data_IF_015647366110
#
_entry.id   IF_015647366110
#
_cell.length_a   1.000
_cell.length_b   1.000
_cell.length_c   1.000
_cell.angle_alpha   90.00
_cell.angle_beta   90.00
_cell.angle_gamma   90.00
#
_symmetry.space_group_name_H-M   'P 1'
#
loop_
_entity.id
_entity.type
_entity.pdbx_description
1 polymer ?
#
# COMPACT_ATOMS: atom_id res chain seq x y z
N UNK A 1 6.67 -16.85 35.58
CA UNK A 1 7.05 -16.80 34.36
C UNK A 1 5.63 -16.99 33.33
N UNK A 2 4.37 -17.09 34.43
CA UNK A 2 3.38 -16.91 33.64
C UNK A 2 2.78 -15.55 33.03
N UNK A 3 3.17 -14.27 33.04
CA UNK A 3 3.09 -12.92 32.92
C UNK A 3 3.48 -12.68 31.67
N UNK A 4 4.80 -13.21 31.57
CA UNK A 4 5.08 -13.46 29.36
C UNK A 4 4.35 -14.08 28.41
N UNK A 5 3.96 -15.49 29.28
CA UNK A 5 2.55 -15.88 28.06
C UNK A 5 1.18 -15.76 27.97
N UNK A 6 0.98 -14.74 28.83
CA UNK A 6 -0.56 -14.07 29.15
C UNK A 6 -0.04 -12.87 28.06
N UNK A 7 0.79 -11.81 28.35
CA UNK A 7 1.16 -10.84 27.28
C UNK A 7 1.31 -11.04 25.96
N UNK A 8 1.87 -12.59 25.75
CA UNK A 8 1.76 -13.14 24.06
C UNK A 8 0.28 -13.18 23.60
N UNK A 9 -0.13 -13.73 24.23
CA UNK A 9 -1.53 -14.43 23.43
C UNK A 9 -2.74 -13.01 23.63
N UNK A 10 -2.47 -12.23 24.71
CA UNK A 10 -3.46 -11.11 24.53
C UNK A 10 -2.68 -10.50 22.77
N UNK A 11 -1.74 -10.20 23.22
CA UNK A 11 -1.11 -9.40 21.85
C UNK A 11 -1.95 -9.83 20.78
N UNK A 12 -1.60 -11.71 20.46
CA UNK A 12 -1.75 -11.66 19.26
C UNK A 12 -3.30 -12.20 19.28
N UNK A 13 -4.25 -12.22 20.07
CA UNK A 13 -5.59 -12.05 20.06
C UNK A 13 -5.81 -10.64 19.87
N UNK A 14 -5.64 -9.67 20.49
CA UNK A 14 -5.76 -8.01 20.07
C UNK A 14 -5.52 -7.79 18.48
N UNK A 15 -4.13 -8.55 18.25
CA UNK A 15 -4.03 -8.34 16.57
C UNK A 15 -5.01 -9.13 15.41
N UNK A 16 -5.37 -10.08 16.18
CA UNK A 16 -6.02 -11.10 15.68
C UNK A 16 -7.83 -10.38 15.61
N UNK A 17 -8.22 -9.42 16.16
CA UNK A 17 -9.59 -8.74 16.73
C UNK A 17 -9.42 -7.39 16.01
N UNK A 18 -7.91 -6.93 15.98
CA UNK A 18 -7.66 -5.56 14.87
C UNK A 18 -7.77 -5.74 13.22
N UNK A 19 -7.16 -6.90 12.68
CA UNK A 19 -7.61 -7.47 11.72
C UNK A 19 -9.06 -7.76 11.08
N UNK A 20 -9.46 -8.20 11.62
CA UNK A 20 -10.46 -8.77 11.63
C UNK A 20 -11.67 -7.64 11.16
N UNK A 21 -11.77 -6.37 12.35
CA UNK A 21 -12.42 -5.62 12.39
C UNK A 21 -12.05 -4.64 11.45
N UNK A 22 -10.86 -4.54 10.78
CA UNK A 22 -9.94 -3.99 9.57
C UNK A 22 -10.25 -4.11 8.45
N UNK A 23 -10.61 -5.58 8.72
CA UNK A 23 -10.92 -6.27 7.49
C UNK A 23 -12.65 -6.06 6.81
N UNK A 24 -13.64 -6.07 8.05
CA UNK A 24 -14.62 -5.83 8.20
C UNK A 24 -15.29 -4.26 7.17
N UNK A 25 -14.56 -3.27 8.04
CA UNK A 25 -14.68 -1.98 7.45
C UNK A 25 -13.74 -1.46 5.90
N UNK A 26 -12.79 -2.64 5.98
CA UNK A 26 -12.32 -2.66 4.28
C UNK A 26 -13.64 -2.99 3.01
N UNK A 27 -14.21 -4.23 3.58
CA UNK A 27 -15.44 -5.11 2.87
C UNK A 27 -16.40 -3.85 2.82
N UNK A 28 -16.63 -3.27 3.68
CA UNK A 28 -17.99 -2.52 3.62
C UNK A 28 -17.76 -1.19 2.88
N UNK A 29 -16.48 -0.58 2.77
CA UNK A 29 -16.15 0.36 1.63
C UNK A 29 -15.67 -0.09 0.83
N UNK A 30 -15.86 -1.04 0.19
CA UNK A 30 -15.21 -1.78 -0.85
C UNK A 30 -16.43 -2.29 -1.65
N UNK A 31 -17.53 -2.66 -1.09
CA UNK A 31 -18.59 -3.29 -1.66
C UNK A 31 -19.86 -1.36 -1.27
N UNK A 32 -19.71 -0.85 -0.91
CA UNK A 32 -20.21 0.79 -1.08
C UNK A 32 -19.59 1.23 -2.44
N UNK A 33 -18.43 1.48 -2.61
CA UNK A 33 -17.80 2.04 -3.62
C UNK A 33 -17.65 1.02 -5.28
N UNK A 34 -18.32 -0.60 -5.10
CA UNK A 34 -18.29 -1.14 -6.17
C UNK A 34 -19.22 -0.98 -6.96
N UNK A 35 -20.18 -0.47 -7.00
CA UNK A 35 -21.25 0.05 -7.88
C UNK A 35 -21.41 1.10 -8.35
N UNK A 36 -20.55 2.24 -8.38
CA UNK A 36 -20.10 3.35 -8.62
C UNK A 36 -18.75 3.01 -9.76
N UNK A 37 -17.64 2.23 -9.05
CA UNK A 37 -17.21 2.10 -9.92
C UNK A 37 -17.35 0.52 -11.34
N UNK A 38 -18.26 0.08 -11.02
CA UNK A 38 -18.71 -0.93 -11.99
C UNK A 38 -19.82 0.19 -13.13
N UNK A 39 -20.29 1.36 -13.01
CA UNK A 39 -20.58 2.56 -13.71
C UNK A 39 -19.86 2.89 -14.51
N UNK A 40 -18.87 3.66 -13.83
CA UNK A 40 -17.87 3.74 -14.60
C UNK A 40 -17.43 2.92 -15.45
N UNK A 41 -17.20 1.76 -15.16
CA UNK A 41 -15.77 0.77 -15.99
C UNK A 41 -17.13 0.70 -17.31
N UNK A 42 -18.16 0.64 -17.32
CA UNK A 42 -19.51 0.59 -18.01
C UNK A 42 -19.64 1.24 -19.16
N UNK A 43 -19.24 2.81 -18.50
CA UNK A 43 -19.58 4.00 -19.47
C UNK A 43 -18.43 4.09 -20.33
N UNK A 44 -17.19 4.24 -19.69
CA UNK A 44 -15.99 3.69 -20.35
C UNK A 44 -15.89 2.57 -21.67
N UNK A 45 -15.75 1.56 -21.15
CA UNK A 45 -16.05 0.39 -22.05
C UNK A 45 -16.98 0.51 -23.62
N UNK A 46 -18.04 1.19 -23.04
CA UNK A 46 -18.35 1.87 -24.51
C UNK A 46 -18.23 2.49 -25.17
N UNK A 47 -17.27 3.54 -24.52
CA UNK A 47 -16.70 4.69 -25.33
C UNK A 47 -15.54 4.45 -25.82
N UNK A 48 -14.84 2.84 -25.44
CA UNK A 48 -13.57 2.56 -26.17
C UNK A 48 -12.05 3.38 -25.59
N UNK A 49 -11.97 4.27 -24.49
CA UNK A 49 -11.38 4.75 -24.56
C UNK A 49 -10.62 4.64 -23.05
N UNK A 50 -9.98 3.55 -23.41
CA UNK A 50 -8.71 3.27 -22.12
C UNK A 50 -7.95 4.41 -21.79
N UNK A 51 -8.26 5.38 -20.61
CA UNK A 51 -7.97 6.21 -19.57
C UNK A 51 -7.16 5.67 -18.58
N UNK A 52 -5.51 6.00 -18.76
CA UNK A 52 -4.92 5.57 -18.13
C UNK A 52 -5.09 5.63 -16.26
N UNK A 53 -5.75 6.65 -15.97
CA UNK A 53 -6.37 6.77 -14.64
C UNK A 53 -7.76 5.69 -13.78
N UNK A 54 -8.45 4.88 -15.42
CA UNK A 54 -9.05 3.17 -15.22
C UNK A 54 -7.86 2.66 -15.06
N UNK A 55 -7.02 2.18 -15.36
CA UNK A 55 -6.20 1.00 -15.38
C UNK A 55 -5.67 1.62 -13.77
N UNK A 56 -5.30 2.65 -13.23
CA UNK A 56 -4.81 2.59 -12.32
C UNK A 56 -5.95 2.36 -10.93
N UNK A 57 -6.80 2.91 -11.29
CA UNK A 57 -7.56 2.32 -10.48
C UNK A 57 -8.07 1.11 -10.11
N UNK A 58 -8.52 0.44 -11.18
CA UNK A 58 -8.61 -1.22 -11.32
C UNK A 58 -7.71 -1.68 -10.76
N UNK A 59 -6.17 -1.08 -10.95
CA UNK A 59 -5.27 -1.52 -10.46
C UNK A 59 -5.13 -1.74 -8.64
N UNK A 60 -5.11 -0.64 -7.78
CA UNK A 60 -5.60 -0.21 -6.74
C UNK A 60 -6.25 -1.24 -6.22
N UNK A 61 -7.53 -1.36 -6.61
CA UNK A 61 -8.56 -2.38 -5.98
C UNK A 61 -8.01 -3.83 -5.96
N UNK A 62 -7.68 -4.49 -7.37
CA UNK A 62 -7.23 -5.70 -7.44
C UNK A 62 -6.06 -5.77 -6.09
N UNK A 63 -4.88 -4.97 -6.08
CA UNK A 63 -4.05 -5.19 -5.50
C UNK A 63 -4.01 -5.01 -3.55
N UNK A 64 -5.00 -3.97 -3.74
CA UNK A 64 -5.43 -3.92 -2.44
C UNK A 64 -6.32 -5.27 -1.83
N UNK A 65 -7.19 -5.98 -2.55
CA UNK A 65 -7.43 -7.34 -1.75
C UNK A 65 -6.54 -8.11 -1.94
N UNK A 66 -5.74 -8.26 -2.98
CA UNK A 66 -4.95 -9.45 -3.06
C UNK A 66 -3.97 -8.95 -1.51
N UNK A 67 -3.36 -8.27 -1.21
CA UNK A 67 -2.59 -7.42 -0.13
C UNK A 67 -2.88 -8.03 1.38
N UNK A 68 -4.93 -7.89 1.60
CA UNK A 68 -5.27 -7.98 2.81
C UNK A 68 -5.41 -9.95 2.08
N UNK A 69 -5.87 -10.11 1.10
CA UNK A 69 -6.12 -11.80 1.37
C UNK A 69 -4.76 -12.23 1.87
N UNK A 70 -3.78 -11.86 1.38
CA UNK A 70 -2.37 -12.72 1.63
C UNK A 70 -2.29 -12.72 3.03
N UNK A 71 -2.22 -10.77 3.28
CA UNK A 71 -1.81 -10.82 4.83
C UNK A 71 -2.30 -11.32 5.96
N UNK A 72 -4.28 -11.95 5.56
CA UNK A 72 -4.32 -12.58 6.46
C UNK A 72 -4.09 -14.20 6.45
N UNK A 73 -4.34 -14.74 5.14
CA UNK A 73 -3.21 -16.05 4.95
C UNK A 73 -2.27 -16.66 5.78
N UNK A 74 -1.71 -15.62 5.56
CA UNK A 74 -0.66 -15.36 6.08
C UNK A 74 -0.50 -15.46 7.89
N UNK A 75 -1.16 -14.76 8.45
CA UNK A 75 -1.37 -14.50 9.92
C UNK A 75 -2.36 -15.79 9.87
N UNK A 76 -3.51 -16.18 9.99
CA UNK A 76 -4.48 -17.56 10.11
C UNK A 76 -4.17 -18.52 9.43
N UNK A 77 -3.13 -19.11 8.90
CA UNK A 77 -3.02 -19.89 8.41
C UNK A 77 -1.67 -20.78 9.25
N UNK A 78 -2.17 -21.71 10.14
CA UNK A 78 -1.19 -22.34 10.66
C UNK A 78 -0.40 -23.55 10.26
N UNK A 79 -0.79 -23.35 9.23
CA UNK A 79 0.42 -25.54 8.45
C UNK A 79 1.48 -24.82 7.24
N UNK A 80 2.17 -23.51 7.88
CA UNK A 80 2.87 -23.55 6.68
C UNK A 80 4.50 -24.28 7.69
N UNK A 81 4.86 -24.66 6.28
CA UNK A 81 5.96 -25.42 6.35
C UNK A 81 7.56 -24.05 6.48
N UNK A 82 8.68 -24.53 7.15
CA UNK A 82 9.62 -23.86 6.78
C UNK A 82 9.94 -23.08 5.15
N UNK A 83 10.08 -24.57 4.25
CA UNK A 83 10.15 -23.83 3.27
C UNK A 83 9.28 -22.87 2.23
N UNK A 84 8.49 -23.73 2.79
CA UNK A 84 6.90 -22.94 2.24
C UNK A 84 6.64 -21.35 3.09
N UNK A 85 6.79 -20.65 3.69
CA UNK A 85 7.22 -19.52 4.64
C UNK A 85 8.19 -18.59 3.69
N UNK A 86 9.24 -19.61 3.76
CA UNK A 86 10.62 -19.18 3.06
C UNK A 86 10.01 -18.54 1.70
N UNK A 87 9.08 -19.10 1.02
CA UNK A 87 8.61 -18.57 -0.18
C UNK A 87 7.49 -17.29 -0.27
N UNK A 88 6.75 -17.59 0.99
CA UNK A 88 5.72 -16.88 1.53
C UNK A 88 5.69 -15.77 1.66
N UNK A 89 7.02 -15.24 2.48
CA UNK A 89 7.31 -14.41 3.32
C UNK A 89 7.52 -12.85 3.02
N UNK A 90 8.01 -12.99 1.46
CA UNK A 90 7.45 -12.09 0.93
C UNK A 90 6.63 -11.48 0.21
N UNK A 91 5.88 -12.08 -0.25
CA UNK A 91 4.74 -11.70 -1.21
C UNK A 91 3.69 -10.21 -0.45
N UNK A 92 3.54 -10.73 1.00
CA UNK A 92 2.79 -9.28 1.65
C UNK A 92 3.53 -8.28 1.72
N UNK A 93 4.23 -7.96 1.64
CA UNK A 93 5.26 -6.87 1.68
C UNK A 93 5.43 -6.35 0.42
N UNK A 94 5.64 -7.52 -0.43
CA UNK A 94 5.60 -6.94 -2.30
C UNK A 94 4.86 -6.59 -2.06
N UNK A 95 3.50 -6.77 -2.20
CA UNK A 95 2.05 -6.83 -2.56
C UNK A 95 1.48 -5.31 -1.90
N UNK A 96 2.22 -4.77 -0.70
CA UNK A 96 2.40 -3.63 0.10
C UNK A 96 2.98 -2.81 -0.76
N UNK A 97 4.30 -2.70 -1.26
CA UNK A 97 4.93 -1.79 -1.94
C UNK A 97 4.00 -1.65 -3.05
N UNK A 98 3.40 -2.40 -4.21
CA UNK A 98 2.98 -2.43 -5.28
C UNK A 98 1.81 -1.45 -5.09
N UNK A 99 0.98 -1.53 -3.76
CA UNK A 99 0.05 -1.06 -3.62
C UNK A 99 0.23 0.72 -3.33
N UNK A 100 0.81 0.77 -2.75
CA UNK A 100 1.91 2.31 -2.74
C UNK A 100 1.93 2.39 -3.72
N UNK A 101 2.86 2.03 -4.83
CA UNK A 101 3.40 2.76 -6.01
C UNK A 101 2.01 2.79 -6.67
N UNK A 102 1.45 2.32 -7.19
CA UNK A 102 -0.38 2.08 -7.81
C UNK A 102 -0.68 3.73 -7.03
N UNK A 103 -0.89 4.06 -5.47
CA UNK A 103 -1.92 5.08 -4.77
C UNK A 103 -0.42 6.38 -5.10
N UNK A 104 0.64 6.11 -5.40
CA UNK A 104 1.41 7.28 -5.52
C UNK A 104 1.38 7.78 -7.34
N UNK A 105 0.91 6.59 -7.73
CA UNK A 105 0.85 7.26 -9.18
C UNK A 105 -0.20 7.77 -9.54
N UNK A 106 -1.35 7.90 -9.24
CA UNK A 106 -2.40 8.07 -9.04
C UNK A 106 -2.50 9.47 -8.39
N UNK A 107 -1.87 9.80 -7.59
CA UNK A 107 -1.97 10.91 -6.92
C UNK A 107 -1.13 12.05 -7.60
N UNK A 108 0.37 11.17 -8.48
CA UNK A 108 1.06 12.00 -9.79
C UNK A 108 0.10 12.33 -10.94
N UNK A 109 -0.66 11.37 -11.26
CA UNK A 109 -1.36 11.79 -12.58
C UNK A 109 -2.29 12.80 -12.32
N UNK A 110 -2.59 12.74 -11.12
CA UNK A 110 -3.66 14.19 -10.83
C UNK A 110 -3.19 15.53 -10.56
N UNK A 111 -1.94 15.47 -9.72
CA UNK A 111 -0.59 16.63 -9.76
C UNK A 111 -0.32 17.12 -11.16
N UNK A 112 -0.13 16.27 -12.36
CA UNK A 112 0.16 16.34 -13.46
C UNK A 112 -1.16 16.92 -14.24
N UNK A 113 -2.34 16.33 -14.40
CA UNK A 113 -3.59 16.85 -14.71
C UNK A 113 -3.52 18.29 -14.45
N UNK A 114 -3.34 18.37 -13.13
CA UNK A 114 -3.61 20.08 -12.05
C UNK A 114 -2.67 21.12 -12.93
N UNK A 115 -1.48 20.85 -13.07
CA UNK A 115 -0.19 21.60 -13.59
C UNK A 115 -0.45 22.06 -15.24
N UNK A 116 -1.65 21.53 -15.66
CA UNK A 116 -1.76 22.08 -17.09
C UNK A 116 -0.65 21.18 -17.92
N UNK A 117 -0.55 20.06 -17.42
CA UNK A 117 0.41 18.56 -18.43
C UNK A 117 1.68 19.55 -18.41
N UNK A 118 2.45 20.66 -17.75
CA UNK A 118 3.27 20.91 -18.36
C UNK A 118 4.99 20.10 -17.88
N UNK A 119 5.60 19.83 -19.29
CA UNK A 119 6.42 18.77 -19.53
C UNK A 119 7.52 19.11 -18.30
N UNK A 120 8.03 20.16 -18.20
CA UNK A 120 8.99 20.19 -16.71
C UNK A 120 8.30 19.94 -15.39
N UNK A 121 7.29 19.81 -14.97
CA UNK A 121 6.73 19.38 -14.11
C UNK A 121 6.36 17.80 -14.28
N UNK A 122 6.01 17.66 -15.34
CA UNK A 122 5.95 16.29 -15.38
C UNK A 122 7.19 15.38 -15.12
N UNK A 123 8.13 15.56 -15.78
CA UNK A 123 9.38 15.12 -15.30
C UNK A 123 10.27 15.07 -13.76
N UNK A 124 9.83 16.51 -13.47
CA UNK A 124 9.82 16.88 -11.67
C UNK A 124 9.06 15.26 -10.97
N UNK A 125 8.37 15.84 -11.30
CA UNK A 125 6.86 14.41 -10.48
C UNK A 125 7.50 12.70 -11.06
N UNK A 126 7.92 12.61 -12.25
CA UNK A 126 8.07 11.12 -12.51
C UNK A 126 9.81 11.00 -12.09
N UNK A 127 10.58 12.14 -11.55
CA UNK A 127 12.17 11.68 -10.81
C UNK A 127 11.68 11.67 -9.29
N UNK A 128 10.74 12.27 -8.64
CA UNK A 128 10.20 12.26 -7.79
C UNK A 128 9.75 10.62 -7.18
N UNK A 129 8.33 10.09 -7.98
CA UNK A 129 8.38 8.67 -8.15
C UNK A 129 8.95 7.87 -7.98
N UNK A 130 10.09 8.15 -9.39
CA UNK A 130 11.17 6.67 -9.38
C UNK A 130 11.98 6.51 -8.09
N UNK A 131 12.62 7.87 -7.25
CA UNK A 131 13.28 7.63 -6.84
C UNK A 131 12.25 7.19 -5.11
N UNK A 132 11.30 7.55 -5.63
CA UNK A 132 10.29 7.22 -3.61
C UNK A 132 10.76 5.33 -4.43
N UNK A 133 9.85 5.18 -5.49
CA UNK A 133 9.62 3.60 -5.39
C UNK A 133 11.36 2.68 -5.37
N UNK A 134 12.29 3.11 -5.90
CA UNK A 134 13.32 2.49 -5.26
C UNK A 134 13.64 2.06 -4.27
N UNK A 135 13.79 3.60 -3.40
CA UNK A 135 13.60 3.45 -2.07
C UNK A 135 13.04 2.41 -1.42
N UNK A 136 11.30 2.33 -1.82
CA UNK A 136 10.30 1.32 -1.10
C UNK A 136 10.76 0.21 -1.56
N UNK A 137 11.35 -0.23 -2.46
CA UNK A 137 11.75 -1.44 -2.95
C UNK A 137 12.97 -2.15 -2.05
N UNK A 138 14.06 -0.89 -2.05
CA UNK A 138 15.31 -1.49 -1.09
C UNK A 138 14.93 -1.39 0.04
N UNK A 139 14.39 -0.57 0.97
CA UNK A 139 13.91 -0.83 2.11
C UNK A 139 12.75 -2.05 2.07
N UNK A 140 12.08 -2.34 1.21
CA UNK A 140 11.62 -4.01 1.35
C UNK A 140 12.10 -4.96 1.31
N UNK A 141 13.11 -4.78 0.62
CA UNK A 141 14.20 -6.19 0.47
C UNK A 141 14.63 -6.52 1.26
N UNK A 142 15.63 -5.67 1.84
CA UNK A 142 17.18 -5.20 3.02
C UNK A 142 16.61 -5.69 3.92
N UNK A 143 16.65 -6.80 4.38
CA UNK A 143 17.01 -7.57 6.03
C UNK A 143 15.66 -8.14 6.57
N UNK A 144 14.98 -8.19 5.61
CA UNK A 144 13.23 -9.35 5.86
C UNK A 144 13.98 -10.66 6.15
N UNK A 145 13.78 -11.81 7.23
CA UNK A 145 14.19 -13.05 7.52
C UNK A 145 12.87 -13.65 7.57
N UNK A 146 12.70 -14.82 7.07
CA UNK A 146 11.21 -15.46 7.57
C UNK A 146 11.12 -16.07 9.49
N UNK A 147 10.61 -15.26 10.13
CA UNK A 147 10.28 -16.52 11.09
C UNK A 147 8.77 -17.10 11.57
N UNK A 148 8.96 -18.58 11.44
CA UNK A 148 7.80 -19.23 12.26
C UNK A 148 7.65 -18.91 13.31
N UNK A 149 6.23 -19.02 13.83
CA UNK A 149 5.59 -18.68 15.41
C UNK A 149 5.96 -19.54 16.42
N UNK A 150 6.51 -20.71 16.09
CA UNK A 150 6.33 -21.94 17.19
C UNK A 150 7.85 -22.82 17.54
N UNK A 151 8.76 -22.19 18.34
CA UNK A 151 9.38 -23.33 19.00
C UNK A 151 8.64 -24.91 19.53
N UNK A 152 9.24 -26.15 19.13
CA UNK A 152 10.38 -26.06 17.87
C UNK A 152 10.27 -25.89 16.41
N UNK A 153 11.28 -25.58 15.59
CA UNK A 153 10.67 -25.32 14.53
C UNK A 153 10.17 -26.12 13.41
N UNK A 154 10.41 -27.58 14.21
CA UNK A 154 9.66 -28.87 13.19
C UNK A 154 7.91 -28.96 12.77
N UNK A 155 7.09 -27.75 13.81
CA UNK A 155 5.95 -28.33 14.09
C UNK A 155 4.99 -27.02 13.53
N UNK A 156 4.40 -27.35 12.16
CA UNK A 156 3.22 -26.03 11.65
C UNK A 156 3.15 -25.33 12.49
N UNK A 157 3.23 -24.16 11.90
CA UNK A 157 2.94 -22.38 12.33
C UNK A 157 2.62 -21.22 11.36
N UNK A 158 2.48 -20.41 12.20
CA UNK A 158 2.04 -19.29 10.84
C UNK A 158 3.45 -18.32 10.68
N UNK A 159 3.12 -17.91 9.25
CA UNK A 159 4.17 -17.43 8.63
C UNK A 159 4.70 -15.91 9.10
N UNK A 160 5.90 -14.92 9.45
CA UNK A 160 5.44 -13.92 9.49
C UNK A 160 6.69 -13.57 8.99
N UNK A 161 6.69 -12.23 8.25
CA UNK A 161 7.89 -11.68 7.57
C UNK A 161 8.76 -10.92 9.18
N UNK A 162 9.58 -11.30 9.73
CA UNK A 162 10.33 -10.54 10.68
C UNK A 162 11.47 -10.01 10.52
N UNK A 163 11.76 -8.23 10.55
CA UNK A 163 12.37 -7.67 9.98
C UNK A 163 13.69 -8.09 11.66
N UNK A 164 14.76 -8.62 11.80
CA UNK A 164 15.61 -8.29 12.62
C UNK A 164 16.53 -7.08 12.76
N UNK A 165 16.74 -6.28 11.92
CA UNK A 165 17.50 -5.41 11.94
C UNK A 165 16.52 -4.15 12.64
N UNK A 166 17.38 -3.71 13.95
CA UNK A 166 17.07 -2.43 14.37
C UNK A 166 17.09 -1.23 13.85
N UNK A 167 17.66 -1.05 12.50
CA UNK A 167 18.03 0.14 11.92
C UNK A 167 17.59 0.60 10.99
N UNK A 168 17.36 -0.46 10.23
CA UNK A 168 16.61 -0.20 8.76
C UNK A 168 14.94 -0.65 9.16
N UNK A 169 13.87 -0.26 10.43
CA UNK A 169 12.86 -0.58 10.07
C UNK A 169 11.86 -0.59 9.37
N UNK A 170 10.72 -0.86 9.50
CA UNK A 170 9.47 -0.32 8.81
C UNK A 170 9.33 0.98 8.40
N UNK A 171 9.57 1.61 9.72
CA UNK A 171 9.15 2.67 9.79
C UNK A 171 9.76 4.02 8.56
N UNK A 172 10.85 3.33 7.77
CA UNK A 172 11.30 4.21 7.10
C UNK A 172 10.83 4.33 5.75
N UNK A 173 10.37 3.00 5.25
CA UNK A 173 9.19 3.02 4.35
C UNK A 173 8.06 3.96 4.57
N UNK A 174 7.09 3.50 5.62
CA UNK A 174 6.33 4.75 5.62
C UNK A 174 6.90 6.36 5.99
N UNK A 175 7.89 6.56 6.03
CA UNK A 175 8.86 7.85 6.46
C UNK A 175 8.68 8.17 5.11
N UNK A 176 9.60 7.63 3.76
CA UNK A 176 9.46 8.22 2.31
C UNK A 176 8.22 8.40 2.00
N UNK A 177 7.27 7.31 2.31
CA UNK A 177 5.81 6.88 1.44
C UNK A 177 5.20 8.93 1.83
N UNK A 178 5.39 8.97 3.03
CA UNK A 178 4.89 10.26 3.83
C UNK A 178 5.25 11.30 3.25
N UNK A 179 6.69 11.53 2.85
CA UNK A 179 7.41 12.67 2.14
C UNK A 179 6.84 12.70 1.03
N UNK A 180 6.74 11.47 0.45
CA UNK A 180 6.37 11.61 -1.39
C UNK A 180 4.87 11.94 -0.89
N UNK A 181 3.67 11.66 0.02
CA UNK A 181 2.69 12.26 -0.42
C UNK A 181 2.53 13.81 -0.24
N UNK A 182 3.46 13.83 0.78
CA UNK A 182 3.30 15.49 1.67
C UNK A 182 3.95 16.37 0.30
N UNK A 183 4.92 15.88 -0.56
CA UNK A 183 5.56 16.66 -1.60
C UNK A 183 4.48 17.06 -2.50
N UNK A 184 3.72 15.49 -3.09
CA UNK A 184 2.71 15.90 -4.27
C UNK A 184 1.31 16.42 -3.89
N UNK A 185 1.48 16.35 -2.46
CA UNK A 185 -0.52 17.41 -1.85
C UNK A 185 0.33 18.84 -1.81
N UNK A 186 1.43 18.54 -1.65
CA UNK A 186 2.07 20.78 -1.09
C UNK A 186 2.29 21.28 -2.89
N UNK A 187 2.79 20.31 -3.70
CA UNK A 187 2.70 20.81 -5.37
C UNK A 187 0.86 21.36 -5.70
N UNK A 188 0.30 20.40 -5.08
CA UNK A 188 -1.18 20.56 -5.68
C UNK A 188 -1.50 21.59 -5.05
N UNK A 189 -1.86 22.08 -4.19
CA UNK A 189 -2.03 22.72 -3.18
C UNK A 189 -1.42 24.43 -3.79
N UNK A 190 -0.27 24.06 -3.81
CA UNK A 190 0.50 25.24 -4.55
C UNK A 190 -0.07 25.85 -5.93
N UNK A 191 -0.51 24.89 -6.53
CA UNK A 191 -1.00 24.99 -8.09
C UNK A 191 -2.39 25.31 -8.21
N UNK A 192 -3.28 24.90 -7.22
CA UNK A 192 -4.77 25.42 -7.44
C UNK A 192 -4.62 26.89 -6.92
N UNK A 193 -3.53 27.14 -5.65
CA UNK A 193 -3.97 28.53 -5.18
C UNK A 193 -2.98 29.76 -5.92
N UNK A 194 -2.29 29.35 -6.65
CA UNK A 194 -1.90 30.27 -7.88
C UNK A 194 -3.12 30.29 -9.02
N UNK A 195 -3.49 29.60 -9.35
CA UNK A 195 -4.35 29.38 -9.89
C UNK A 195 -5.78 30.48 -9.80
N UNK A 196 -5.84 30.16 -8.26
CA UNK A 196 -7.24 30.90 -7.59
C UNK A 196 -7.06 32.47 -7.60
N UNK A 197 -5.53 32.73 -7.61
CA UNK A 197 -5.07 33.82 -7.38
C UNK A 197 -4.80 34.94 -8.44
N UNK A 198 -4.10 34.20 -9.73
CA UNK A 198 -4.56 35.02 -10.83
C UNK A 198 -5.64 35.15 -11.11
N UNK A 199 -7.10 34.36 -11.37
CA UNK A 199 -8.03 34.72 -11.51
C UNK A 199 -8.76 35.59 -11.12
N UNK A 200 -8.57 35.62 -9.55
CA UNK A 200 -8.92 36.71 -8.63
C UNK A 200 -9.19 38.34 -9.19
N UNK A 201 -7.43 37.67 -9.53
CA UNK A 201 -6.64 39.40 -10.34
C UNK A 201 -7.71 40.35 -11.69
N UNK A 202 -8.17 38.99 -12.37
CA UNK A 202 -8.66 39.37 -13.55
C UNK A 202 -10.16 39.57 -13.99
N UNK A 203 -10.78 40.01 -12.53
CA UNK A 203 -12.14 40.29 -12.43
C UNK A 203 -11.98 41.69 -11.59
#
# INVERSE_FOLDING_TARGET
MDSLSSNGSAAHTTAAYLRVASLAIALYDYLETQPTAFRFYKEHWQNRCFSISMVLFASIRFISVCTLVLSNVGFFYTRFTLESCGRFYLLPPIFKVLQAMVSQAILGVRAFNLSRRSKRIGWLLLTIYFCAAVLQWITTLYQRVPKLDKDPPATNGNCRAFNEGRQLGAWIFYAIAMIYDVAITGMSIYYLLRYKLVMKNTV
#
